data_IF_906813155913
#
_entry.id   IF_906813155913
#
_cell.length_a   1.000
_cell.length_b   1.000
_cell.length_c   1.000
_cell.angle_alpha   90.00
_cell.angle_beta   90.00
_cell.angle_gamma   90.00
#
_symmetry.space_group_name_H-M   'P 1'
#
loop_
_entity.id
_entity.type
_entity.pdbx_description
1 polymer ?
#
# COMPACT_ATOMS: atom_id res chain seq x y z
N UNK A 1 -8.08 -5.53 -8.19
CA UNK A 1 -7.13 -5.93 -7.41
C UNK A 1 -6.49 -5.21 -6.34
N UNK A 2 -7.06 -3.89 -5.94
CA UNK A 2 -6.91 -3.01 -5.02
C UNK A 2 -6.93 -3.83 -3.87
N UNK A 3 -8.06 -4.24 -3.30
CA UNK A 3 -9.22 -5.46 -2.57
C UNK A 3 -8.35 -6.12 -2.43
N UNK A 4 -7.96 -7.12 -3.17
CA UNK A 4 -6.80 -8.21 -3.11
C UNK A 4 -5.90 -7.83 -2.56
N UNK A 5 -4.99 -7.13 -2.74
CA UNK A 5 -3.59 -6.64 -2.40
C UNK A 5 -3.75 -6.37 -0.91
N UNK A 6 -4.98 -5.64 -0.30
CA UNK A 6 -4.99 -4.81 1.18
C UNK A 6 -5.60 -6.40 1.64
N UNK A 7 -6.17 -7.07 1.25
CA UNK A 7 -6.55 -8.79 2.04
C UNK A 7 -5.55 -9.49 2.44
N UNK A 8 -4.57 -9.14 1.75
CA UNK A 8 -3.16 -10.36 1.57
C UNK A 8 -2.52 -10.27 2.14
N UNK A 9 -1.78 -8.65 1.66
CA UNK A 9 -0.34 -8.27 2.15
C UNK A 9 0.33 -8.49 3.95
N UNK A 10 -0.89 -8.58 4.61
CA UNK A 10 -0.37 -9.32 5.72
C UNK A 10 0.14 -10.38 6.10
N UNK A 11 -0.65 -11.40 5.61
CA UNK A 11 -0.28 -12.86 5.74
C UNK A 11 0.90 -13.28 4.48
N UNK A 12 0.99 -12.52 3.85
CA UNK A 12 2.21 -12.71 3.02
C UNK A 12 3.43 -12.35 4.14
N UNK A 13 3.29 -11.06 4.60
CA UNK A 13 4.51 -10.37 5.26
C UNK A 13 4.73 -11.52 6.40
N UNK A 14 3.84 -11.68 7.21
CA UNK A 14 3.84 -13.14 8.03
C UNK A 14 4.47 -14.51 7.35
N UNK A 15 4.33 -14.35 6.15
CA UNK A 15 4.50 -15.98 5.88
C UNK A 15 6.18 -16.09 5.19
N UNK A 16 6.82 -14.91 5.24
CA UNK A 16 8.17 -14.79 4.40
C UNK A 16 9.24 -13.93 5.27
N UNK A 17 10.52 -14.19 4.71
CA UNK A 17 11.69 -13.50 5.25
C UNK A 17 11.15 -11.88 4.98
N UNK A 18 11.47 -10.93 5.60
CA UNK A 18 12.10 -9.63 5.97
C UNK A 18 11.98 -9.08 4.55
N UNK A 19 12.76 -9.27 3.87
CA UNK A 19 13.13 -8.65 2.44
C UNK A 19 12.27 -9.81 1.46
N UNK A 20 11.74 -10.49 1.60
CA UNK A 20 10.86 -11.17 0.79
C UNK A 20 9.56 -10.68 0.90
N UNK A 21 9.16 -10.50 1.87
CA UNK A 21 7.46 -9.48 2.58
C UNK A 21 7.96 -8.01 1.94
N UNK A 22 8.74 -7.74 2.13
CA UNK A 22 9.03 -6.45 1.34
C UNK A 22 8.83 -6.14 0.21
N UNK A 23 9.91 -7.20 -0.13
CA UNK A 23 9.71 -7.28 -1.91
C UNK A 23 7.82 -7.37 -2.80
N UNK A 24 7.67 -8.28 -1.70
CA UNK A 24 6.45 -8.53 -2.43
C UNK A 24 4.89 -7.32 -2.42
N UNK A 25 5.28 -6.79 -1.27
CA UNK A 25 4.54 -5.32 -0.54
C UNK A 25 4.47 -4.34 -1.45
N UNK A 26 5.88 -4.18 -1.60
CA UNK A 26 6.18 -3.23 -2.85
C UNK A 26 6.02 -3.34 -4.17
N UNK A 27 6.38 -4.40 -4.80
CA UNK A 27 5.98 -4.72 -6.02
C UNK A 27 4.75 -5.05 -6.63
N UNK A 28 3.56 -5.75 -5.83
CA UNK A 28 2.63 -5.62 -6.06
C UNK A 28 1.22 -4.97 -5.71
N UNK A 29 2.08 -3.49 -5.07
CA UNK A 29 1.16 -2.66 -4.40
C UNK A 29 0.86 -1.86 -6.41
N UNK A 30 -0.75 -1.85 -6.25
CA UNK A 30 -1.15 -1.07 -7.55
C UNK A 30 -1.18 -0.20 -7.95
N UNK A 31 -0.04 0.45 -7.62
CA UNK A 31 0.70 2.24 -8.11
C UNK A 31 0.19 2.31 -9.63
N UNK A 32 0.19 1.80 -10.31
CA UNK A 32 -0.72 1.88 -12.13
C UNK A 32 -1.57 2.18 -12.09
N UNK A 33 -2.54 2.10 -11.11
CA UNK A 33 -4.01 2.93 -10.70
C UNK A 33 -3.76 4.24 -10.27
N UNK A 34 -3.15 4.31 -9.10
CA UNK A 34 -2.62 5.95 -8.51
C UNK A 34 -4.03 6.66 -9.03
N UNK A 35 -5.12 6.34 -8.29
CA UNK A 35 -6.97 6.72 -7.97
C UNK A 35 -7.30 7.23 -6.86
N UNK A 36 -7.73 7.85 -6.37
CA UNK A 36 -8.53 8.05 -5.47
C UNK A 36 -9.02 6.50 -4.24
N UNK A 37 -9.68 5.50 -5.05
CA UNK A 37 -9.93 4.38 -4.74
C UNK A 37 -8.52 3.84 -3.97
N UNK A 38 -7.44 4.19 -4.50
CA UNK A 38 -6.61 3.09 -3.96
C UNK A 38 -5.50 4.01 -2.91
N UNK A 39 -5.86 5.33 -2.98
CA UNK A 39 -5.50 6.17 -1.75
C UNK A 39 -6.59 5.77 -0.57
N UNK A 40 -7.49 5.93 -0.79
CA UNK A 40 -8.43 5.65 0.01
C UNK A 40 -8.67 4.35 0.82
N UNK A 41 -8.18 2.64 0.07
CA UNK A 41 -8.64 2.20 0.06
C UNK A 41 -6.83 1.66 1.83
N UNK A 42 -5.96 2.12 0.95
CA UNK A 42 -4.30 2.00 1.67
C UNK A 42 -4.64 2.89 2.90
N UNK A 43 -4.99 3.94 2.59
CA UNK A 43 -5.15 4.87 4.31
C UNK A 43 -6.25 3.85 5.18
N UNK A 44 -7.36 3.51 4.82
CA UNK A 44 -8.39 2.85 5.71
C UNK A 44 -7.71 0.94 5.91
N UNK A 45 -6.77 0.94 5.48
CA UNK A 45 -5.68 -0.40 5.81
C UNK A 45 -5.19 0.01 6.81
N UNK A 46 -4.53 1.39 6.83
CA UNK A 46 -3.69 1.20 7.86
C UNK A 46 -4.02 1.75 8.64
N UNK A 47 -5.82 2.65 8.90
CA UNK A 47 -6.13 2.72 10.36
C UNK A 47 -6.38 1.45 10.87
N UNK A 48 -6.77 0.13 10.49
CA UNK A 48 -7.37 -0.91 10.56
C UNK A 48 -6.57 -1.90 11.24
N UNK A 49 -5.28 -1.54 10.78
CA UNK A 49 -4.06 -2.27 11.13
C UNK A 49 -3.05 -2.02 12.55
N UNK A 50 -3.29 -1.21 13.02
CA UNK A 50 -2.72 -0.63 13.78
C UNK A 50 -1.81 -1.57 14.76
N UNK A 51 -1.90 -2.73 14.94
CA UNK A 51 -1.10 -3.65 15.31
C UNK A 51 -0.29 -4.30 14.35
N UNK A 52 -0.75 -4.25 13.17
CA UNK A 52 0.10 -4.70 12.22
C UNK A 52 1.78 -4.63 11.84
N UNK A 53 3.03 -5.55 12.04
CA UNK A 53 4.42 -5.49 12.16
C UNK A 53 4.75 -3.99 11.33
N UNK A 54 5.44 -3.26 12.36
CA UNK A 54 5.86 -1.79 11.99
C UNK A 54 6.22 -1.73 10.76
N UNK A 55 7.10 -2.66 10.29
CA UNK A 55 7.76 -2.59 8.91
C UNK A 55 7.16 -2.70 8.07
N UNK A 56 5.60 -3.28 7.98
CA UNK A 56 4.63 -3.66 7.17
C UNK A 56 3.90 -2.09 6.83
N UNK A 57 3.68 -1.50 7.88
CA UNK A 57 2.61 -0.65 8.22
C UNK A 57 3.84 0.83 7.81
N UNK A 58 4.82 0.95 7.55
CA UNK A 58 5.69 1.47 7.30
C UNK A 58 6.01 1.52 5.68
N UNK A 59 6.21 0.45 5.40
CA UNK A 59 6.11 0.11 4.11
C UNK A 59 4.57 0.86 3.28
N UNK A 60 3.31 0.53 3.65
CA UNK A 60 2.38 0.42 3.21
C UNK A 60 1.82 2.12 3.67
N UNK A 61 2.59 2.89 4.36
CA UNK A 61 2.28 4.39 4.53
C UNK A 61 3.44 5.16 3.33
N UNK A 62 4.26 4.73 2.83
CA UNK A 62 5.12 5.09 2.41
C UNK A 62 4.53 4.92 0.43
N UNK A 63 3.88 3.70 0.59
CA UNK A 63 2.97 3.12 -0.97
C UNK A 63 1.46 4.43 -0.72
N UNK A 64 1.07 4.64 0.21
CA UNK A 64 0.01 5.82 -0.01
C UNK A 64 0.19 7.23 -0.41
N UNK A 65 1.47 7.20 0.68
CA UNK A 65 2.51 9.25 0.46
C UNK A 65 2.66 9.04 -0.85
N UNK A 66 3.08 7.91 -1.84
CA UNK A 66 3.50 7.77 -3.28
C UNK A 66 2.12 8.26 -4.20
N UNK A 67 0.78 7.17 -3.75
CA UNK A 67 -0.08 7.70 -4.37
C UNK A 67 -0.90 9.19 -4.16
N UNK A 68 -1.01 9.71 -3.33
CA UNK A 68 -1.31 10.88 -2.71
C UNK A 68 -0.52 12.14 -3.57
N UNK A 69 1.01 11.73 -3.98
CA UNK A 69 1.70 12.72 -4.99
C UNK A 69 0.91 12.07 -6.00
N UNK A 70 1.24 11.62 -6.53
CA UNK A 70 1.03 11.26 -8.03
C UNK A 70 -0.18 11.87 -8.18
N UNK A 71 -1.55 11.53 -7.36
CA UNK A 71 -3.15 12.44 -7.69
C UNK A 71 -2.81 13.81 -7.52
N UNK A 72 -1.90 14.26 -6.62
CA UNK A 72 -1.52 15.85 -6.78
C UNK A 72 -0.98 16.48 -8.42
N UNK A 73 -0.08 15.63 -8.72
CA UNK A 73 0.80 15.83 -9.66
C UNK A 73 -0.40 15.73 -11.10
N UNK A 74 -1.22 14.92 -11.07
CA UNK A 74 -2.16 14.41 -11.94
C UNK A 74 -3.22 15.72 -12.35
N UNK A 75 -3.57 16.28 -10.91
CA UNK A 75 -4.85 17.31 -10.83
C UNK A 75 -3.90 18.74 -11.69
N UNK A 76 -2.66 18.54 -11.53
CA UNK A 76 -1.99 20.05 -12.17
C UNK A 76 -1.41 19.76 -13.57
N UNK A 77 -1.90 18.50 -14.55
CA UNK A 77 -1.80 17.74 -15.29
C UNK A 77 -2.63 18.58 -16.33
N UNK A 78 -3.99 18.18 -15.95
CA UNK A 78 -5.24 18.38 -16.15
C UNK A 78 -5.53 20.03 -16.36
#
# INVERSE_FOLDING_TARGET
>A
YVERYHEQVASVWDARTHHIAESIAVGFYPMALADQRLLDATSAWLDANSAAPSGLRRTVAENRDTVARALKAQERDA
#
